data_IF_392850005696
#
_entry.id   IF_392850005696
#
_cell.length_a   1.000
_cell.length_b   1.000
_cell.length_c   1.000
_cell.angle_alpha   90.00
_cell.angle_beta   90.00
_cell.angle_gamma   90.00
#
_symmetry.space_group_name_H-M   'P 1'
#
loop_
_entity.id
_entity.type
_entity.pdbx_description
1 polymer ?
#
# COMPACT_ATOMS: atom_id res chain seq x y z
N UNK A 1 8.50 -13.91 -14.24
CA UNK A 1 7.40 -13.18 -13.73
C UNK A 1 7.30 -12.88 -12.50
N UNK A 2 7.30 -13.66 -11.49
CA UNK A 2 7.13 -13.76 -10.03
C UNK A 2 8.73 -12.91 -9.34
N UNK A 3 9.93 -13.33 -10.26
CA UNK A 3 11.04 -12.77 -9.99
C UNK A 3 10.92 -11.13 -10.16
N UNK A 4 10.38 -11.03 -10.93
CA UNK A 4 10.43 -9.30 -11.84
C UNK A 4 9.63 -8.78 -10.66
N UNK A 5 8.61 -9.31 -9.60
CA UNK A 5 7.75 -8.70 -8.96
C UNK A 5 8.29 -8.82 -7.41
N UNK A 6 9.85 -9.40 -7.61
CA UNK A 6 10.13 -9.40 -6.21
C UNK A 6 9.80 -10.58 -5.32
N UNK A 7 8.68 -11.46 -5.62
CA UNK A 7 8.06 -12.43 -4.64
C UNK A 7 8.95 -13.55 -4.28
N UNK A 8 10.13 -13.85 -4.88
CA UNK A 8 10.89 -15.46 -4.92
C UNK A 8 12.77 -14.35 -4.82
N UNK A 9 13.12 -15.58 -4.25
CA UNK A 9 14.34 -15.28 -4.06
C UNK A 9 15.14 -16.48 -4.95
N UNK A 10 16.21 -16.20 -5.35
CA UNK A 10 17.49 -17.13 -5.55
C UNK A 10 18.40 -17.84 -4.24
N UNK A 11 18.24 -18.34 -4.33
CA UNK A 11 19.11 -19.07 -2.77
C UNK A 11 19.98 -20.12 -3.97
N UNK A 12 21.83 -19.80 -3.68
CA UNK A 12 22.56 -20.57 -4.31
C UNK A 12 22.45 -21.84 -3.94
N UNK A 13 22.23 -22.72 -4.65
CA UNK A 13 22.51 -24.62 -4.84
C UNK A 13 21.20 -24.81 -3.94
N UNK A 14 20.62 -23.94 -4.03
CA UNK A 14 18.83 -24.41 -3.09
C UNK A 14 17.70 -24.20 -4.32
N UNK A 15 18.12 -23.48 -5.29
CA UNK A 15 16.90 -22.80 -6.74
C UNK A 15 16.10 -21.65 -5.82
N UNK A 16 14.90 -21.44 -6.30
CA UNK A 16 13.93 -20.60 -6.07
C UNK A 16 13.32 -21.03 -4.98
N UNK A 17 13.01 -19.92 -3.73
CA UNK A 17 12.06 -19.87 -2.69
C UNK A 17 11.10 -18.33 -2.67
N UNK A 18 9.98 -18.92 -2.22
CA UNK A 18 9.22 -18.03 -1.97
C UNK A 18 9.94 -17.07 -1.34
N UNK A 19 9.62 -15.63 -0.93
CA UNK A 19 10.26 -14.71 -0.01
C UNK A 19 9.59 -14.78 1.22
N UNK A 20 9.70 -15.04 2.32
CA UNK A 20 9.13 -14.88 3.10
C UNK A 20 9.29 -13.27 3.75
N UNK A 21 9.12 -12.37 4.68
CA UNK A 21 8.59 -11.34 4.98
C UNK A 21 8.86 -11.13 6.61
N UNK A 22 9.55 -10.41 7.51
CA UNK A 22 9.41 -10.20 8.23
C UNK A 22 8.03 -9.33 9.26
N UNK A 23 7.83 -9.52 10.19
CA UNK A 23 6.74 -8.03 10.64
C UNK A 23 7.80 -6.65 10.80
N UNK A 24 8.36 -6.63 10.86
CA UNK A 24 9.69 -5.49 10.96
C UNK A 24 9.89 -4.79 9.54
N UNK A 25 10.06 -5.92 8.76
CA UNK A 25 10.04 -5.57 6.87
C UNK A 25 8.49 -5.33 6.71
N UNK A 26 7.54 -5.59 7.25
CA UNK A 26 6.93 -5.30 6.71
C UNK A 26 6.42 -3.77 6.66
N UNK A 27 6.40 -3.41 8.52
CA UNK A 27 6.24 -2.26 8.67
C UNK A 27 7.41 -1.02 7.79
N UNK A 28 8.40 -1.42 7.93
CA UNK A 28 9.78 -0.62 7.26
C UNK A 28 8.98 0.02 5.92
N UNK A 29 8.29 -1.45 5.28
CA UNK A 29 7.61 -1.12 3.77
C UNK A 29 6.49 -0.65 3.66
N UNK A 30 5.95 -0.25 4.45
CA UNK A 30 4.55 0.44 4.66
C UNK A 30 5.17 1.75 4.82
N UNK A 31 5.74 2.05 6.07
CA UNK A 31 6.09 3.45 6.14
C UNK A 31 6.76 3.88 4.55
N UNK A 32 7.71 3.58 4.21
CA UNK A 32 8.58 3.89 2.95
C UNK A 32 7.51 4.63 1.86
N UNK A 33 6.30 3.67 1.86
CA UNK A 33 5.64 3.46 0.46
C UNK A 33 4.64 4.68 1.30
N UNK A 34 4.20 5.00 2.22
CA UNK A 34 3.55 5.81 2.80
C UNK A 34 3.73 7.24 2.13
N UNK A 35 5.30 7.67 3.00
CA UNK A 35 6.50 9.00 2.58
C UNK A 35 6.43 9.11 1.31
N UNK A 36 6.57 7.85 0.24
CA UNK A 36 6.49 8.49 -1.07
C UNK A 36 5.29 8.79 -1.91
N UNK A 37 4.45 8.40 -1.27
CA UNK A 37 2.84 8.88 -1.89
C UNK A 37 2.71 10.45 -1.46
N UNK A 38 2.65 10.15 0.09
CA UNK A 38 2.53 11.68 0.58
C UNK A 38 3.16 12.86 -0.25
N UNK A 39 4.88 12.53 -0.25
CA UNK A 39 5.69 13.38 -0.69
C UNK A 39 5.26 13.53 -2.71
N UNK A 40 4.42 12.89 -3.30
CA UNK A 40 3.91 12.94 -4.35
C UNK A 40 2.97 13.74 -4.29
N UNK A 41 1.94 13.77 -3.37
CA UNK A 41 0.59 14.71 -3.50
C UNK A 41 1.66 16.17 -2.87
N UNK A 42 2.77 16.46 -1.69
CA UNK A 42 3.05 17.31 -1.62
C UNK A 42 3.73 17.84 -3.14
N UNK A 43 4.37 17.18 -3.79
CA UNK A 43 5.00 17.83 -5.16
C UNK A 43 4.40 18.58 -6.27
N UNK A 44 2.66 17.89 -6.22
CA UNK A 44 1.67 18.57 -6.72
C UNK A 44 0.59 19.41 -5.75
N UNK A 45 0.91 19.53 -4.29
CA UNK A 45 0.38 20.60 -4.21
C UNK A 45 -1.16 20.25 -4.03
N UNK A 46 -1.63 18.92 -3.84
CA UNK A 46 -3.27 18.37 -4.17
C UNK A 46 -3.23 18.01 -5.47
N UNK A 47 -2.90 18.52 -6.55
CA UNK A 47 -3.47 18.60 -7.62
C UNK A 47 -3.93 17.21 -8.25
N UNK A 48 -4.57 16.32 -7.95
CA UNK A 48 -4.55 15.45 -8.75
C UNK A 48 -5.59 15.42 -10.48
N UNK A 49 -4.55 15.14 -11.69
CA UNK A 49 -5.35 15.09 -12.43
C UNK A 49 -6.72 14.60 -12.85
N UNK A 50 -7.95 14.64 -13.80
CA UNK A 50 -8.84 13.70 -13.98
C UNK A 50 -8.96 12.65 -14.15
N UNK A 51 -8.01 12.41 -15.35
CA UNK A 51 -7.50 11.03 -15.64
C UNK A 51 -7.34 10.15 -14.53
N UNK A 52 -6.45 10.49 -13.79
CA UNK A 52 -5.65 9.57 -12.58
C UNK A 52 -6.84 9.44 -11.62
N UNK A 53 -7.73 10.25 -11.26
CA UNK A 53 -9.19 10.24 -10.72
C UNK A 53 -9.90 9.00 -10.78
N UNK A 54 -9.94 9.50 -12.20
CA UNK A 54 -10.97 7.92 -13.19
C UNK A 54 -11.05 6.94 -13.19
N UNK A 55 -8.90 7.21 -13.11
CA UNK A 55 -8.37 5.48 -12.98
C UNK A 55 -8.33 4.58 -11.92
N UNK A 56 -8.29 5.59 -10.95
CA UNK A 56 -8.17 5.31 -9.67
C UNK A 56 -9.90 4.73 -9.11
N UNK A 57 -10.99 5.36 -9.58
CA UNK A 57 -12.13 4.99 -9.52
C UNK A 57 -12.43 3.44 -9.74
N UNK A 58 -11.66 3.27 -11.34
CA UNK A 58 -12.30 1.94 -11.86
C UNK A 58 -11.78 0.56 -11.08
N UNK A 59 -10.56 0.93 -10.98
CA UNK A 59 -9.58 0.41 -9.83
C UNK A 59 -10.49 -0.27 -8.83
N UNK A 60 -10.94 1.11 -8.08
CA UNK A 60 -11.84 0.79 -6.44
C UNK A 60 -13.26 -0.23 -6.94
N UNK A 61 -13.72 -0.01 -8.17
CA UNK A 61 -15.01 -0.88 -8.88
C UNK A 61 -14.11 -1.80 -8.65
N UNK A 62 -13.06 -2.77 -9.68
CA UNK A 62 -12.77 -3.83 -9.66
C UNK A 62 -12.60 -4.54 -8.17
N UNK A 63 -11.86 -3.74 -7.13
CA UNK A 63 -11.75 -3.80 -6.14
C UNK A 63 -13.33 -4.65 -5.12
N UNK A 64 -13.81 -3.79 -5.60
CA UNK A 64 -15.54 -4.26 -4.57
C UNK A 64 -15.71 -5.17 -5.46
N UNK A 65 -15.53 -5.83 -6.54
CA UNK A 65 -16.24 -6.59 -6.78
C UNK A 65 -15.73 -8.21 -6.76
N UNK A 66 -14.61 -8.21 -5.85
CA UNK A 66 -13.54 -9.09 -6.06
C UNK A 66 -14.09 -10.13 -4.79
N UNK A 67 -14.24 -11.49 -4.81
CA UNK A 67 -14.47 -12.36 -3.98
C UNK A 67 -13.12 -13.22 -3.08
N UNK A 68 -13.37 -14.17 -2.19
CA UNK A 68 -12.13 -14.83 -1.61
C UNK A 68 -11.45 -15.92 -2.31
N UNK A 69 -11.60 -16.25 -3.21
CA UNK A 69 -11.25 -17.15 -4.60
C UNK A 69 -10.41 -16.36 -5.57
N UNK A 70 -10.74 -14.60 -5.69
CA UNK A 70 -10.10 -13.92 -6.07
C UNK A 70 -9.17 -13.02 -5.32
N UNK A 71 -8.80 -13.68 -3.96
CA UNK A 71 -7.69 -12.63 -3.02
C UNK A 71 -5.99 -12.28 -3.59
N UNK A 72 -5.80 -12.87 -4.50
CA UNK A 72 -4.91 -12.82 -5.36
C UNK A 72 -4.58 -11.75 -5.97
N UNK A 73 -5.94 -11.05 -7.19
CA UNK A 73 -6.02 -9.99 -7.57
C UNK A 73 -5.89 -8.68 -6.49
N UNK A 74 -6.28 -9.22 -5.23
CA UNK A 74 -6.36 -7.42 -4.53
C UNK A 74 -5.58 -6.93 -4.52
N UNK A 75 -4.09 -7.37 -4.43
CA UNK A 75 -3.06 -6.62 -4.02
C UNK A 75 -2.58 -6.22 -5.20
N UNK A 76 -2.88 -6.80 -6.51
CA UNK A 76 -2.55 -5.88 -7.97
C UNK A 76 -3.37 -5.49 -8.15
N UNK A 77 -4.81 -4.95 -7.68
CA UNK A 77 -5.60 -4.32 -7.61
C UNK A 77 -4.83 -2.71 -6.57
N UNK A 78 -4.86 -3.11 -5.58
CA UNK A 78 -4.54 -2.45 -4.71
C UNK A 78 -2.84 -1.63 -4.99
N UNK A 79 -1.84 -2.09 -5.72
CA UNK A 79 -0.88 -1.76 -5.93
C UNK A 79 -0.85 -0.51 -7.25
N UNK A 80 -2.04 -0.82 -7.89
CA UNK A 80 -2.20 -0.20 -9.24
C UNK A 80 -3.09 0.97 -8.70
N UNK A 81 -4.20 1.19 -7.97
CA UNK A 81 -4.61 2.13 -7.19
C UNK A 81 -3.52 2.77 -6.34
N UNK A 82 -2.63 2.65 -5.64
CA UNK A 82 -1.52 3.61 -5.00
C UNK A 82 -0.47 4.01 -5.95
N UNK A 83 -0.35 3.13 -7.22
CA UNK A 83 0.56 3.54 -7.96
C UNK A 83 0.19 4.63 -8.83
N UNK A 84 -1.28 5.61 -9.29
CA UNK A 84 -1.67 6.18 -9.69
C UNK A 84 -1.13 7.30 -9.24
N UNK A 85 -0.79 7.97 -7.76
CA UNK A 85 -0.69 8.67 -6.97
C UNK A 85 0.90 8.89 -7.42
N UNK A 86 1.51 7.87 -7.38
CA UNK A 86 2.80 8.33 -7.69
C UNK A 86 3.52 8.67 -8.68
N UNK A 87 2.64 7.84 -10.20
CA UNK A 87 2.59 7.92 -11.75
C UNK A 87 2.32 9.13 -11.77
N UNK A 88 1.40 9.52 -11.49
CA UNK A 88 1.25 11.05 -11.95
C UNK A 88 2.20 12.51 -11.77
N UNK A 89 3.49 12.29 -10.93
CA UNK A 89 4.63 12.96 -10.65
C UNK A 89 5.43 12.99 -11.92
N UNK A 90 5.17 11.95 -12.58
CA UNK A 90 6.18 11.70 -13.89
C UNK A 90 7.18 11.32 -13.56
N UNK A 91 7.45 11.27 -12.42
CA UNK A 91 8.87 11.06 -11.43
C UNK A 91 9.52 9.57 -11.94
N UNK A 92 10.16 9.73 -12.78
CA UNK A 92 10.59 7.55 -13.13
C UNK A 92 11.04 7.16 -11.87
N UNK A 93 12.51 7.78 -11.27
CA UNK A 93 12.60 7.25 -10.25
C UNK A 93 12.21 6.99 -8.85
N UNK A 94 11.21 8.04 -8.51
CA UNK A 94 10.37 7.93 -7.83
C UNK A 94 9.49 6.54 -7.99
N UNK A 95 8.74 6.33 -8.96
CA UNK A 95 8.11 5.25 -9.19
C UNK A 95 8.81 4.09 -9.44
N UNK A 96 10.40 3.90 -9.17
CA UNK A 96 10.64 2.82 -9.20
C UNK A 96 11.07 2.47 -8.02
N UNK A 97 11.51 3.62 -7.52
CA UNK A 97 11.75 3.36 -5.68
C UNK A 97 10.64 2.81 -4.72
N UNK A 98 9.56 3.53 -5.15
CA UNK A 98 8.04 3.18 -4.69
C UNK A 98 7.90 1.55 -5.72
N UNK A 99 7.86 1.21 -6.83
CA UNK A 99 7.43 -0.42 -7.41
C UNK A 99 8.43 -1.29 -6.51
N UNK A 100 10.11 -1.20 -6.38
CA UNK A 100 9.97 -2.26 -5.36
C UNK A 100 9.90 -2.47 -4.15
N UNK A 101 9.13 -1.92 -3.72
CA UNK A 101 8.57 -2.53 -2.44
C UNK A 101 6.90 -2.87 -2.40
N UNK A 102 6.37 -2.98 -4.12
CA UNK A 102 5.06 -3.67 -4.25
C UNK A 102 5.16 -5.26 -3.48
N UNK A 103 6.32 -5.97 -3.63
CA UNK A 103 6.46 -7.56 -3.21
C UNK A 103 5.66 -7.51 -1.23
N UNK A 104 6.50 -6.61 -0.81
CA UNK A 104 5.97 -6.52 0.84
C UNK A 104 4.26 -6.46 1.07
N UNK A 105 4.20 -5.46 0.07
CA UNK A 105 2.13 -5.97 0.08
C UNK A 105 1.59 -6.95 -0.04
N UNK A 106 1.97 -7.75 -1.59
CA UNK A 106 1.87 -9.11 -1.21
C UNK A 106 1.78 -9.93 -0.55
N UNK A 107 3.31 -10.12 -0.02
CA UNK A 107 3.95 -10.88 0.80
C UNK A 107 2.79 -11.16 2.24
N UNK A 108 2.94 -9.33 2.87
CA UNK A 108 2.43 -9.16 4.09
C UNK A 108 0.97 -9.60 4.18
N UNK A 109 0.42 -9.85 3.02
CA UNK A 109 -1.23 -10.19 2.52
C UNK A 109 -1.33 -11.51 2.82
N UNK A 110 -0.62 -11.96 2.50
CA UNK A 110 -0.41 -13.76 2.64
C UNK A 110 0.05 -14.44 3.95
N UNK A 111 0.77 -13.67 4.50
CA UNK A 111 1.65 -14.44 5.75
C UNK A 111 1.12 -14.08 6.64
N UNK A 112 0.71 -12.76 6.75
CA UNK A 112 0.51 -12.21 8.38
C UNK A 112 -1.49 -11.59 8.19
N UNK A 113 -1.87 -11.72 7.38
CA UNK A 113 -3.59 -11.99 7.41
C UNK A 113 -4.48 -13.32 7.59
N UNK A 114 -4.99 -13.11 9.04
CA UNK A 114 -5.58 -14.05 9.46
C UNK A 114 -6.49 -14.73 8.77
N UNK A 115 -7.79 -13.62 8.36
CA UNK A 115 -8.78 -13.67 7.76
C UNK A 115 -8.83 -12.81 6.21
N UNK A 116 -8.59 -14.07 5.04
CA UNK A 116 -9.01 -13.25 3.89
C UNK A 116 -10.21 -12.84 3.74
N UNK A 117 -11.07 -12.98 4.07
CA UNK A 117 -12.43 -12.70 3.91
C UNK A 117 -12.16 -11.29 4.71
N UNK A 118 -12.22 -10.98 5.90
CA UNK A 118 -12.39 -9.63 6.93
C UNK A 118 -10.99 -8.33 5.77
N UNK A 119 -9.93 -9.32 5.46
CA UNK A 119 -9.12 -8.22 4.17
C UNK A 119 -10.14 -8.09 3.05
N UNK A 120 -10.83 -8.82 2.51
CA UNK A 120 -11.05 -8.25 1.30
C UNK A 120 -12.31 -7.38 1.76
N UNK A 121 -13.39 -7.51 2.70
CA UNK A 121 -14.29 -6.80 2.97
C UNK A 121 -14.10 -4.99 3.26
N UNK A 122 -12.98 -4.80 3.78
CA UNK A 122 -12.45 -3.49 4.30
C UNK A 122 -11.68 -2.32 3.30
N UNK A 123 -11.45 -3.43 2.09
CA UNK A 123 -10.37 -3.00 0.66
C UNK A 123 -11.05 -1.95 0.22
N UNK A 124 -12.68 -2.34 0.18
CA UNK A 124 -13.04 -1.10 -0.95
C UNK A 124 -13.24 0.52 0.03
N UNK A 125 -14.24 0.42 0.82
CA UNK A 125 -14.39 0.88 2.04
C UNK A 125 -13.34 1.95 2.21
N UNK A 126 -12.05 1.82 2.38
CA UNK A 126 -10.85 2.30 3.02
C UNK A 126 -10.42 2.86 1.69
N UNK A 127 -9.95 2.69 0.70
CA UNK A 127 -9.90 2.93 -0.36
C UNK A 127 -11.18 4.38 -1.12
N UNK A 128 -12.09 3.94 -0.84
CA UNK A 128 -12.76 5.17 -1.43
C UNK A 128 -12.96 6.46 0.09
N UNK A 129 -12.67 6.05 0.98
CA UNK A 129 -11.79 7.38 1.85
C UNK A 129 -10.91 8.11 1.06
N UNK A 130 -9.92 7.50 0.37
CA UNK A 130 -8.98 7.65 0.05
C UNK A 130 -9.20 8.62 -1.64
N UNK A 131 -9.88 8.09 -2.45
CA UNK A 131 -10.22 8.19 -3.43
C UNK A 131 -11.16 10.19 -3.19
N UNK A 132 -11.76 9.61 -2.06
CA UNK A 132 -12.60 10.67 -1.91
C UNK A 132 -11.86 12.22 -1.42
N UNK A 133 -10.94 11.64 -0.75
CA UNK A 133 -10.01 13.07 -0.17
C UNK A 133 -8.71 13.13 -1.60
N UNK A 134 -8.51 12.32 -2.44
CA UNK A 134 -8.38 12.80 -3.61
C UNK A 134 -8.93 13.54 -4.70
N UNK A 135 -10.04 13.27 -4.75
CA UNK A 135 -11.12 14.53 -5.71
C UNK A 135 -11.77 15.69 -4.97
N UNK A 136 -11.08 16.23 -3.47
CA UNK A 136 -11.19 17.28 -2.93
C UNK A 136 -10.18 18.46 -2.76
N UNK A 137 -8.81 17.18 -3.57
CA UNK A 137 -7.68 18.48 -4.17
C UNK A 137 -7.09 18.96 -3.08
N UNK A 138 -7.87 18.70 -1.74
CA UNK A 138 -7.11 19.46 -0.59
C UNK A 138 -5.62 18.68 -0.20
N UNK A 139 -4.44 19.02 -0.19
CA UNK A 139 -3.68 18.30 -0.01
C UNK A 139 -3.19 17.76 1.78
N UNK A 140 -3.62 18.97 2.15
CA UNK A 140 -3.85 18.44 3.85
C UNK A 140 -4.42 18.05 4.07
N UNK A 141 -5.61 17.31 3.82
CA UNK A 141 -6.78 16.13 3.87
C UNK A 141 -6.26 15.08 3.24
N UNK A 142 -5.47 15.20 1.75
CA UNK A 142 -5.21 13.80 1.02
C UNK A 142 -4.06 13.00 2.09
N UNK A 143 -2.90 14.19 2.18
CA UNK A 143 -1.95 13.44 3.09
C UNK A 143 -2.11 13.28 4.37
N UNK A 144 -3.38 13.75 5.10
CA UNK A 144 -3.98 13.23 6.07
C UNK A 144 -4.58 11.29 6.05
N UNK A 145 -5.66 11.55 5.09
CA UNK A 145 -5.82 9.98 4.64
C UNK A 145 -5.42 9.47 4.10
N UNK A 146 -3.83 9.43 3.62
CA UNK A 146 -3.24 8.31 3.26
C UNK A 146 -2.42 8.05 4.83
N UNK A 147 -1.76 9.55 5.43
CA UNK A 147 -1.34 8.66 6.86
C UNK A 147 -2.66 7.71 7.65
N UNK A 148 -3.48 8.01 7.47
CA UNK A 148 -4.78 7.22 8.42
C UNK A 148 -4.59 6.15 7.86
N UNK A 149 -4.51 5.99 6.20
CA UNK A 149 -5.04 4.35 5.46
C UNK A 149 -3.78 3.49 5.71
N UNK A 150 -2.14 4.19 5.37
CA UNK A 150 -1.29 3.13 5.91
C UNK A 150 -1.12 3.37 7.73
N UNK A 151 -1.34 3.86 7.96
CA UNK A 151 -1.68 3.40 10.05
C UNK A 151 -2.28 2.77 10.65
N UNK A 152 -3.75 2.33 9.78
CA UNK A 152 -4.66 1.82 9.93
C UNK A 152 -3.91 0.00 9.63
N UNK A 153 -3.37 0.24 8.63
CA UNK A 153 -2.65 -0.89 8.64
C UNK A 153 -1.61 -1.61 9.03
N UNK A 154 -0.55 -0.32 9.65
CA UNK A 154 0.38 -0.86 10.83
C UNK A 154 -0.20 -1.26 11.78
N UNK A 155 -1.36 -0.63 12.82
CA UNK A 155 -1.95 -0.84 13.75
C UNK A 155 -2.39 -2.33 13.88
N UNK A 156 -3.51 -2.69 12.61
CA UNK A 156 -3.39 -4.10 12.85
C UNK A 156 -2.54 -5.65 12.74
N UNK A 157 -1.31 -4.77 11.63
CA UNK A 157 -0.24 -5.78 11.68
C UNK A 157 0.19 -5.84 13.42
N UNK A 158 0.55 -4.98 14.17
CA UNK A 158 1.07 -4.72 15.47
C UNK A 158 0.09 -5.44 16.22
N UNK A 159 -1.41 -5.57 15.81
CA UNK A 159 -1.91 -6.07 16.96
C UNK A 159 -2.34 -7.71 16.46
N UNK A 160 -2.05 -7.98 15.11
CA UNK A 160 -2.19 -9.46 14.76
C UNK A 160 -0.48 -9.96 15.26
N UNK A 161 0.60 -9.72 15.49
CA UNK A 161 1.25 -10.11 16.28
C UNK A 161 1.35 -9.44 18.11
N UNK A 162 0.20 -9.33 18.43
CA UNK A 162 0.03 -8.69 20.08
C UNK A 162 0.78 -7.65 20.60
N UNK A 163 1.39 -6.83 19.72
CA UNK A 163 2.33 -5.85 19.77
C UNK A 163 1.54 -4.44 19.56
N UNK A 164 1.85 -3.77 20.67
CA UNK A 164 1.38 -2.33 20.21
C UNK A 164 2.63 -1.36 20.03
N UNK A 165 1.84 0.34 19.76
CA UNK A 165 3.13 0.95 19.49
C UNK A 165 4.51 1.62 20.27
N UNK A 166 4.41 1.04 21.83
CA UNK A 166 5.01 1.16 22.34
C UNK A 166 6.47 -0.27 22.62
N UNK A 167 5.69 -1.28 21.69
CA UNK A 167 6.98 -2.16 21.87
C UNK A 167 7.52 -1.47 20.05
N UNK A 168 7.52 -0.89 19.61
CA UNK A 168 8.13 -0.51 18.54
C UNK A 168 8.96 0.34 19.04
N UNK A 169 10.56 1.02 18.93
CA UNK A 169 11.41 1.79 18.85
C UNK A 169 11.33 2.86 17.98
N UNK A 170 10.03 2.70 16.79
CA UNK A 170 9.75 4.52 16.76
C UNK A 170 8.56 5.11 16.62
N UNK A 171 8.86 6.23 16.48
CA UNK A 171 7.24 7.15 16.70
C UNK A 171 6.67 7.12 15.55
N UNK A 172 5.46 6.96 15.23
CA UNK A 172 4.98 7.17 14.00
C UNK A 172 4.18 8.63 13.94
N UNK A 173 4.19 9.31 14.89
CA UNK A 173 3.55 10.62 14.29
C UNK A 173 4.43 11.69 13.53
N UNK A 174 5.99 10.99 12.78
CA UNK A 174 6.12 11.89 11.54
C UNK A 174 5.36 11.28 10.38
N UNK A 175 4.38 10.63 10.22
CA UNK A 175 3.00 10.88 9.34
C UNK A 175 2.42 11.68 9.16
N UNK A 176 1.97 12.30 10.34
CA UNK A 176 1.03 12.92 10.53
C UNK A 176 1.40 14.94 10.63
N UNK A 177 2.75 15.11 10.02
CA UNK A 177 3.05 16.36 9.94
C UNK A 177 3.21 16.88 8.80
#
# INVERSE_FOLDING_TARGET
>A
ELENEGLVEYVRNAGCSVKEITFEESFEIYLMRANYEIMAVRLLGGKIPEETLQEMEEILERMKSLNVDEYDQLFSYDNKFHSCLIRMTGMKSLYKAWKSLNYGNIVTGYNLASDKKAVIKRQYPIHKELLEACKSRKKEEICRVLSDHYMGTIHRLLKEQGMTEADTKFSLDFLIS
#
